data_IF_330413749084
#
_entry.id   IF_330413749084
#
_cell.length_a   1.000
_cell.length_b   1.000
_cell.length_c   1.000
_cell.angle_alpha   90.00
_cell.angle_beta   90.00
_cell.angle_gamma   90.00
#
_symmetry.space_group_name_H-M   'P 1'
#
loop_
_entity.id
_entity.type
_entity.pdbx_description
1 polymer ?
#
# COMPACT_ATOMS: atom_id res chain seq x y z
N UNK A 1 8.83 -24.04 21.07
CA UNK A 1 9.26 -23.33 19.90
C UNK A 1 8.20 -22.87 19.12
N UNK A 2 7.69 -21.02 19.01
CA UNK A 2 6.70 -20.59 18.56
C UNK A 2 7.62 -20.75 17.47
N UNK A 3 7.08 -20.90 16.44
CA UNK A 3 7.23 -20.64 14.60
C UNK A 3 6.59 -19.42 14.15
N UNK A 4 6.85 -18.41 14.67
CA UNK A 4 6.40 -17.22 14.05
C UNK A 4 5.81 -17.26 12.55
N UNK A 5 4.48 -17.33 13.21
CA UNK A 5 3.91 -17.75 11.25
C UNK A 5 4.37 -16.43 10.54
N UNK A 6 5.12 -16.44 9.51
CA UNK A 6 5.51 -15.54 8.41
C UNK A 6 4.65 -15.23 8.12
N UNK A 7 3.61 -14.05 8.17
CA UNK A 7 2.38 -13.48 7.71
C UNK A 7 2.41 -11.74 7.54
N UNK A 8 2.35 -11.74 6.66
CA UNK A 8 1.92 -10.01 6.42
C UNK A 8 0.58 -9.42 6.48
N UNK A 9 -0.03 -8.79 6.76
CA UNK A 9 -1.12 -8.07 7.13
C UNK A 9 -1.42 -6.32 6.77
N UNK A 10 -2.30 -5.98 5.85
CA UNK A 10 -2.53 -4.70 5.81
C UNK A 10 -4.04 -4.34 6.18
N UNK A 11 -4.18 -2.98 6.49
CA UNK A 11 -5.17 -2.66 7.01
C UNK A 11 -5.36 -0.70 6.40
N UNK A 12 -6.34 -0.81 5.90
CA UNK A 12 -6.81 0.88 5.75
C UNK A 12 -8.58 1.36 5.20
N UNK A 13 -8.34 2.65 5.18
CA UNK A 13 -9.17 3.42 6.12
C UNK A 13 -9.65 4.07 5.03
N UNK A 14 -11.09 4.01 4.14
CA UNK A 14 -10.96 5.09 3.30
C UNK A 14 -11.99 5.84 3.55
N UNK A 15 -11.35 7.38 3.45
CA UNK A 15 -12.54 8.38 3.16
C UNK A 15 -13.20 9.28 2.47
N UNK A 16 -14.00 9.63 2.52
CA UNK A 16 -14.16 10.78 1.43
C UNK A 16 -13.73 12.04 1.53
N UNK A 17 -13.77 13.33 0.73
CA UNK A 17 -13.27 14.48 0.46
C UNK A 17 -13.22 15.40 1.66
N UNK A 18 -14.52 14.79 2.47
CA UNK A 18 -14.53 15.89 3.91
C UNK A 18 -13.80 15.36 5.04
N UNK A 19 -13.49 13.93 4.37
CA UNK A 19 -12.50 12.86 5.93
C UNK A 19 -13.91 12.56 6.71
N UNK A 20 -14.97 12.08 5.94
CA UNK A 20 -15.96 11.07 6.84
C UNK A 20 -15.73 9.79 6.03
N UNK A 21 -16.00 9.00 7.34
CA UNK A 21 -15.46 7.42 7.12
C UNK A 21 -16.50 6.53 6.05
N UNK A 22 -15.55 6.01 5.14
CA UNK A 22 -16.73 5.72 3.98
C UNK A 22 -16.79 3.86 4.34
N UNK A 23 -15.49 3.36 4.31
CA UNK A 23 -15.11 2.07 4.58
C UNK A 23 -13.86 2.01 4.96
N UNK A 24 -14.02 0.43 5.49
CA UNK A 24 -12.41 -0.01 5.82
C UNK A 24 -12.37 -1.62 5.01
N UNK A 25 -11.16 -1.68 4.74
CA UNK A 25 -10.26 -3.12 3.68
C UNK A 25 -9.22 -3.44 4.77
N UNK A 26 -8.80 -4.76 4.74
CA UNK A 26 -8.12 -5.53 5.04
C UNK A 26 -7.35 -6.90 4.33
N UNK A 27 -6.43 -6.81 4.31
CA UNK A 27 -5.98 -8.13 3.50
C UNK A 27 -4.78 -8.71 4.73
N UNK A 28 -4.73 -10.16 4.06
CA UNK A 28 -3.47 -10.58 4.64
C UNK A 28 -2.95 -11.93 3.78
N UNK A 29 -1.45 -12.18 3.58
CA UNK A 29 -0.99 -12.94 3.45
C UNK A 29 0.21 -13.73 3.86
N UNK A 30 0.48 -15.15 3.62
CA UNK A 30 2.03 -15.87 4.02
C UNK A 30 3.11 -15.48 3.46
N UNK A 31 4.03 -14.65 4.03
CA UNK A 31 5.48 -14.25 3.23
C UNK A 31 6.17 -12.96 3.84
N UNK A 32 7.02 -12.84 4.08
CA UNK A 32 7.65 -11.61 4.57
C UNK A 32 8.05 -10.95 3.55
N UNK A 33 7.69 -9.67 3.86
CA UNK A 33 7.60 -8.29 2.69
C UNK A 33 8.55 -7.31 4.09
N UNK A 34 9.27 -6.29 2.77
CA UNK A 34 9.94 -5.31 3.82
C UNK A 34 9.98 -4.22 2.75
N UNK A 35 9.58 -3.11 3.37
CA UNK A 35 9.06 -3.04 4.26
C UNK A 35 7.31 -4.02 3.92
N UNK A 36 6.28 -4.37 5.00
CA UNK A 36 5.47 -4.94 4.42
C UNK A 36 4.37 -3.90 4.11
N UNK A 37 4.13 -2.53 4.63
CA UNK A 37 3.56 -1.40 3.93
C UNK A 37 3.98 -1.23 2.38
N UNK A 38 4.92 -1.83 1.92
CA UNK A 38 4.91 -1.73 0.26
C UNK A 38 3.91 -2.35 -0.27
N UNK A 39 3.63 -3.59 0.17
CA UNK A 39 2.51 -4.58 -0.84
C UNK A 39 1.42 -4.19 0.19
N UNK A 40 1.11 -3.40 1.20
CA UNK A 40 -0.01 -3.34 1.92
C UNK A 40 -0.38 -2.10 1.07
N UNK A 41 0.13 -1.28 0.60
CA UNK A 41 0.29 0.13 -0.32
C UNK A 41 -0.31 -0.61 -1.70
N UNK A 42 0.45 -1.67 -2.41
CA UNK A 42 -0.20 -2.40 -3.76
C UNK A 42 -1.86 -2.57 -3.78
N UNK A 43 -1.91 -3.77 -2.65
CA UNK A 43 -3.67 -4.12 -2.64
C UNK A 43 -4.43 -2.80 -2.37
N UNK A 44 -3.48 -1.82 -1.46
CA UNK A 44 -4.79 -0.86 -1.15
C UNK A 44 -5.23 0.00 -2.78
N UNK A 45 -3.90 -0.09 -3.57
CA UNK A 45 -4.26 0.17 -5.03
C UNK A 45 -5.23 0.01 -5.51
N UNK A 46 -4.96 -1.59 -5.43
CA UNK A 46 -6.00 -2.43 -6.55
C UNK A 46 -7.55 -2.20 -5.93
N UNK A 47 -7.60 -2.25 -4.63
CA UNK A 47 -8.57 -1.84 -3.85
C UNK A 47 -9.49 -0.77 -5.34
N UNK A 48 -8.83 0.46 -4.49
CA UNK A 48 -8.78 1.80 -5.23
C UNK A 48 -9.77 1.46 -6.33
N UNK A 49 -8.95 0.90 -7.16
CA UNK A 49 -8.92 0.94 -8.70
C UNK A 49 -10.41 -0.07 -8.63
N UNK A 50 -10.19 -0.98 -8.32
CA UNK A 50 -11.56 -2.12 -8.94
C UNK A 50 -12.72 -1.08 -8.35
N UNK A 51 -12.73 -0.14 -7.14
CA UNK A 51 -13.60 0.63 -6.45
C UNK A 51 -14.14 1.73 -7.62
N UNK A 52 -13.31 1.89 -8.65
CA UNK A 52 -13.21 2.97 -9.64
C UNK A 52 -12.43 4.64 -9.31
N UNK A 53 -11.82 4.55 -8.29
CA UNK A 53 -11.15 5.54 -7.55
C UNK A 53 -9.97 6.04 -8.44
N UNK A 54 -9.81 7.04 -9.60
CA UNK A 54 -9.39 7.05 -10.12
C UNK A 54 -7.95 8.77 -9.39
N UNK A 55 -8.90 9.62 -8.15
CA UNK A 55 -7.71 10.38 -7.89
C UNK A 55 -7.77 10.25 -6.41
N UNK A 56 -6.88 9.67 -5.79
CA UNK A 56 -7.16 9.94 -4.29
C UNK A 56 -5.70 10.10 -3.25
N UNK A 57 -5.98 10.55 -2.37
CA UNK A 57 -4.62 10.89 -1.46
C UNK A 57 -4.09 9.33 -0.42
N UNK A 58 -3.87 9.30 -0.47
CA UNK A 58 -2.49 7.98 0.58
C UNK A 58 -2.02 8.47 1.57
N UNK A 59 -2.53 8.15 2.79
CA UNK A 59 -1.64 8.80 3.77
C UNK A 59 -1.11 7.12 4.74
N UNK A 60 0.09 7.20 4.86
CA UNK A 60 0.92 6.08 5.47
C UNK A 60 1.63 6.46 6.48
N UNK A 61 1.90 5.50 7.40
CA UNK A 61 3.05 6.06 8.52
C UNK A 61 4.82 5.79 8.47
N UNK A 62 4.65 4.75 7.41
CA UNK A 62 5.72 3.76 6.69
C UNK A 62 6.86 5.13 5.65
N UNK A 63 7.75 5.85 6.44
CA UNK A 63 8.21 6.98 5.86
C UNK A 63 9.35 6.57 4.32
N UNK A 64 9.96 5.38 4.52
CA UNK A 64 10.54 4.68 3.55
C UNK A 64 9.43 4.28 2.01
N UNK A 65 8.81 3.86 2.14
CA UNK A 65 7.51 3.75 1.30
C UNK A 65 7.35 5.12 0.98
N UNK A 66 6.55 5.81 1.80
CA UNK A 66 6.44 7.31 1.03
C UNK A 66 7.28 7.92 0.13
N UNK A 67 8.35 7.66 0.65
CA UNK A 67 9.53 8.23 0.02
C UNK A 67 9.96 8.16 -1.14
N UNK A 68 10.22 6.28 -1.37
CA UNK A 68 9.93 5.44 -2.77
C UNK A 68 9.37 5.71 -3.77
N UNK A 69 8.23 6.09 -3.32
CA UNK A 69 7.18 6.17 -4.19
C UNK A 69 7.50 7.56 -4.60
N UNK A 70 7.36 8.76 -3.55
CA UNK A 70 7.56 10.44 -4.74
C UNK A 70 8.52 10.31 -5.22
N UNK A 71 10.02 9.84 -5.08
CA UNK A 71 11.56 10.34 -5.61
C UNK A 71 11.66 9.48 -6.42
N UNK A 72 10.46 8.62 -6.82
CA UNK A 72 10.64 7.41 -8.04
C UNK A 72 11.35 8.14 -8.86
N UNK A 73 12.48 7.53 -9.27
CA UNK A 73 12.99 8.12 -11.28
C UNK A 73 12.53 6.49 -11.49
N UNK A 74 12.25 6.89 -13.00
CA UNK A 74 12.37 5.98 -13.94
C UNK A 74 13.67 5.32 -14.38
N UNK A 75 13.80 4.20 -14.27
CA UNK A 75 15.30 4.07 -15.05
C UNK A 75 15.09 4.41 -16.31
N UNK A 76 15.64 5.03 -16.90
CA UNK A 76 16.06 5.36 -18.26
C UNK A 76 16.70 4.11 -19.06
N UNK A 77 15.86 3.30 -19.92
CA UNK A 77 15.86 2.29 -20.46
C UNK A 77 17.44 3.05 -21.48
N UNK A 78 18.87 3.30 -21.33
CA UNK A 78 19.90 3.18 -21.76
C UNK A 78 20.22 1.80 -22.86
N UNK A 79 19.11 2.28 -23.69
CA UNK A 79 19.67 0.86 -24.69
C UNK A 79 21.06 1.19 -25.41
N UNK A 80 22.13 0.18 -24.85
CA UNK A 80 23.57 0.07 -25.61
C UNK A 80 23.46 -1.56 -25.93
#
# INVERSE_FOLDING_TARGET
MFMSEKKVSMRACIRDERGDFVAVFSSFRDGIFTPAEAWGLLQGLECLATLGHSKVIIEMDCKMVVNDVKYYKPLSLNNR
#
